data_IF_453160256464
#
_entry.id   IF_453160256464
#
_cell.length_a   1.000
_cell.length_b   1.000
_cell.length_c   1.000
_cell.angle_alpha   90.00
_cell.angle_beta   90.00
_cell.angle_gamma   90.00
#
_symmetry.space_group_name_H-M   'P 1'
#
loop_
_entity.id
_entity.type
_entity.pdbx_description
1 polymer ?
#
# COMPACT_ATOMS: atom_id res chain seq x y z
N UNK A 1 -2.54 -19.57 -28.68
CA UNK A 1 -1.23 -18.50 -29.53
C UNK A 1 -0.65 -18.39 -27.67
N UNK A 2 0.16 -18.03 -27.05
CA UNK A 2 0.77 -17.85 -25.52
C UNK A 2 0.46 -16.14 -25.42
N UNK A 3 0.24 -16.04 -24.28
CA UNK A 3 0.27 -14.25 -24.10
C UNK A 3 1.79 -14.23 -22.66
N UNK A 4 2.16 -13.39 -22.46
CA UNK A 4 2.79 -13.22 -21.01
C UNK A 4 1.97 -11.70 -20.58
N UNK A 5 1.64 -11.62 -18.93
CA UNK A 5 1.21 -10.84 -18.43
C UNK A 5 2.10 -10.41 -17.10
N UNK A 6 2.73 -9.44 -17.20
CA UNK A 6 4.14 -8.48 -16.42
C UNK A 6 2.99 -7.39 -15.89
N UNK A 7 2.13 -8.21 -14.57
CA UNK A 7 1.72 -7.23 -13.60
C UNK A 7 1.40 -8.09 -12.36
N UNK A 8 1.21 -7.25 -11.25
CA UNK A 8 1.40 -8.19 -10.20
C UNK A 8 -0.05 -8.21 -10.01
N UNK A 9 -0.15 -9.43 -9.30
CA UNK A 9 -1.50 -10.43 -9.45
C UNK A 9 -2.09 -9.47 -8.45
N UNK A 10 -3.86 -10.05 -8.98
CA UNK A 10 -4.97 -9.05 -7.75
C UNK A 10 -4.56 -10.03 -6.42
N UNK A 11 -5.17 -9.34 -5.39
CA UNK A 11 -4.90 -10.36 -4.14
C UNK A 11 -5.51 -11.25 -4.32
N UNK A 12 -4.95 -12.17 -3.19
CA UNK A 12 -5.07 -14.20 -3.24
C UNK A 12 -6.78 -14.78 -3.46
N UNK A 13 -7.40 -13.46 -2.66
CA UNK A 13 -8.88 -14.00 -2.30
C UNK A 13 -9.40 -13.88 -3.34
N UNK A 14 -9.67 -13.38 -4.57
CA UNK A 14 -9.85 -12.84 -5.47
C UNK A 14 -10.52 -13.92 -7.23
N UNK A 15 -10.28 -15.32 -6.76
CA UNK A 15 -9.88 -16.69 -7.45
C UNK A 15 -8.79 -15.82 -8.86
N UNK A 16 -9.01 -16.74 -9.81
CA UNK A 16 -8.61 -16.52 -10.75
C UNK A 16 -8.15 -14.76 -11.82
N UNK A 17 -6.97 -14.25 -11.91
CA UNK A 17 -6.47 -13.07 -12.33
C UNK A 17 -7.52 -12.75 -13.95
N UNK A 18 -8.18 -11.43 -13.52
CA UNK A 18 -9.10 -11.04 -14.35
C UNK A 18 -8.44 -10.95 -16.67
N UNK A 19 -7.71 -10.76 -16.36
CA UNK A 19 -6.82 -10.87 -17.37
C UNK A 19 -6.38 -12.04 -18.13
N UNK A 20 -5.75 -13.27 -17.04
CA UNK A 20 -5.94 -14.49 -17.18
C UNK A 20 -7.23 -14.96 -17.75
N UNK A 21 -8.56 -14.99 -17.05
CA UNK A 21 -9.48 -15.34 -17.18
C UNK A 21 -9.84 -15.34 -18.73
N UNK A 22 -10.12 -13.97 -19.16
CA UNK A 22 -10.51 -13.10 -20.38
C UNK A 22 -9.62 -13.90 -21.48
N UNK A 23 -8.59 -14.03 -21.76
CA UNK A 23 -7.99 -14.51 -22.17
C UNK A 23 -8.11 -15.59 -22.62
N UNK A 24 -7.94 -16.67 -21.46
CA UNK A 24 -8.68 -17.72 -21.56
C UNK A 24 -9.86 -18.14 -22.78
N UNK A 25 -11.06 -17.11 -22.85
CA UNK A 25 -12.30 -17.13 -23.16
C UNK A 25 -12.00 -17.18 -24.60
N UNK A 26 -10.63 -16.51 -25.12
CA UNK A 26 -10.52 -16.28 -26.52
C UNK A 26 -9.70 -17.48 -27.15
N UNK A 27 -9.05 -18.56 -26.59
CA UNK A 27 -8.47 -19.33 -26.48
C UNK A 27 -7.23 -19.04 -26.32
N UNK A 28 -6.54 -17.73 -25.93
CA UNK A 28 -5.34 -17.91 -25.21
C UNK A 28 -4.59 -18.70 -24.29
N UNK A 29 -3.64 -18.90 -23.64
CA UNK A 29 -2.32 -19.12 -23.12
C UNK A 29 -2.18 -18.32 -22.44
N UNK A 30 -2.47 -17.88 -21.28
CA UNK A 30 -1.99 -16.38 -20.63
C UNK A 30 -1.29 -17.02 -19.32
N UNK A 31 0.26 -16.24 -19.17
CA UNK A 31 1.23 -16.79 -18.04
C UNK A 31 1.27 -15.18 -17.41
N UNK A 32 0.78 -14.94 -15.96
CA UNK A 32 1.09 -14.39 -15.24
C UNK A 32 2.59 -14.09 -14.79
N UNK A 33 3.34 -13.48 -14.78
CA UNK A 33 4.27 -12.84 -14.04
C UNK A 33 4.44 -11.79 -13.09
N UNK A 34 4.37 -11.97 -11.69
CA UNK A 34 4.41 -10.46 -11.23
C UNK A 34 5.74 -9.90 -11.08
N UNK A 35 5.75 -8.73 -11.22
CA UNK A 35 6.97 -7.48 -11.71
C UNK A 35 7.67 -6.92 -10.32
N UNK A 36 6.26 -6.48 -9.48
CA UNK A 36 7.10 -6.29 -8.15
C UNK A 36 6.64 -6.96 -6.92
N UNK A 37 7.77 -6.99 -5.75
CA UNK A 37 6.99 -7.33 -4.47
C UNK A 37 7.30 -5.99 -3.38
N UNK A 38 6.26 -6.18 -2.41
CA UNK A 38 5.92 -6.02 -1.70
C UNK A 38 6.42 -6.16 -0.07
N UNK A 39 7.37 -5.65 0.19
CA UNK A 39 7.60 -6.31 1.82
C UNK A 39 7.16 -5.30 2.55
N UNK A 40 6.40 -5.94 4.13
CA UNK A 40 6.37 -4.84 5.08
C UNK A 40 7.53 -4.47 5.68
N UNK A 41 8.04 -3.55 6.53
CA UNK A 41 9.14 -3.47 6.96
C UNK A 41 8.23 -2.55 8.43
N UNK A 42 9.12 -2.64 9.38
CA UNK A 42 9.06 -1.93 10.44
C UNK A 42 7.60 -2.05 11.23
N UNK A 43 6.87 -3.11 11.39
CA UNK A 43 5.76 -3.92 11.88
C UNK A 43 5.75 -3.26 13.47
N UNK A 44 7.04 -3.69 14.18
CA UNK A 44 6.63 -3.43 15.64
C UNK A 44 7.35 -1.88 15.80
N UNK A 45 8.06 -1.18 14.94
CA UNK A 45 7.98 0.72 15.23
C UNK A 45 6.13 0.92 14.79
N UNK A 46 5.64 0.21 14.27
CA UNK A 46 4.25 0.87 13.67
C UNK A 46 3.35 0.41 14.74
N UNK A 47 3.36 -0.57 15.71
CA UNK A 47 2.35 -0.88 16.81
C UNK A 47 3.12 -0.28 17.91
N UNK A 48 4.19 -0.02 18.08
CA UNK A 48 4.94 1.08 19.09
C UNK A 48 4.35 2.15 19.58
N UNK A 49 4.09 2.99 17.85
CA UNK A 49 3.19 4.28 17.64
C UNK A 49 1.95 4.23 17.76
N UNK A 50 1.01 3.52 17.70
CA UNK A 50 -0.01 2.77 17.57
C UNK A 50 -0.63 2.67 19.08
N UNK A 51 0.22 1.95 19.83
CA UNK A 51 0.42 2.11 21.10
C UNK A 51 0.22 3.33 22.20
N UNK A 52 0.56 4.44 21.77
CA UNK A 52 0.84 6.04 22.26
C UNK A 52 0.02 6.88 21.72
N UNK A 53 -1.64 6.78 21.80
CA UNK A 53 -2.22 7.49 20.82
C UNK A 53 -2.53 9.24 21.47
N UNK A 54 -1.83 9.33 22.64
CA UNK A 54 -1.65 10.77 23.23
C UNK A 54 -0.52 11.55 22.68
N UNK A 55 0.20 10.72 21.93
CA UNK A 55 1.71 11.70 21.10
C UNK A 55 1.20 11.88 19.67
N UNK A 56 -0.31 11.78 19.54
CA UNK A 56 -0.99 12.34 18.22
C UNK A 56 -2.08 12.69 18.22
N UNK A 57 -2.45 13.47 17.40
CA UNK A 57 -3.36 14.45 16.86
C UNK A 57 -4.84 13.64 15.65
N UNK A 58 -4.67 12.61 15.38
CA UNK A 58 -5.34 11.21 14.75
C UNK A 58 -4.59 10.26 13.54
N UNK A 59 -4.86 9.76 12.83
CA UNK A 59 -4.44 8.74 11.49
C UNK A 59 -5.09 9.63 10.27
N UNK A 60 -3.73 9.20 9.75
CA UNK A 60 -4.15 9.17 8.34
C UNK A 60 -3.74 7.70 7.30
N UNK A 61 -5.09 7.65 6.92
CA UNK A 61 -3.92 6.48 5.40
C UNK A 61 -4.16 6.83 4.04
N UNK A 62 -3.30 6.63 3.33
CA UNK A 62 -3.35 7.14 1.74
C UNK A 62 -3.91 6.33 0.98
N UNK A 63 -3.29 4.74 2.02
CA UNK A 63 -3.15 3.42 0.32
C UNK A 63 -3.54 2.33 1.74
N UNK A 64 -4.53 1.18 1.21
CA UNK A 64 -5.04 0.01 1.47
C UNK A 64 -3.82 -0.70 2.51
N UNK A 65 -2.50 -0.86 1.50
CA UNK A 65 -1.11 -1.20 2.89
C UNK A 65 -1.07 -1.01 4.06
N UNK A 66 -1.37 0.22 4.16
CA UNK A 66 -1.00 0.71 5.48
C UNK A 66 -1.91 -0.22 6.70
N UNK A 67 -3.33 -0.32 6.34
CA UNK A 67 -4.30 -1.17 7.48
C UNK A 67 -3.68 -2.60 7.22
N UNK A 68 -3.34 -3.41 5.82
CA UNK A 68 -3.07 -4.51 5.67
C UNK A 68 -1.35 -4.95 6.64
N UNK A 69 -0.87 -3.78 7.18
CA UNK A 69 0.58 -3.79 7.64
C UNK A 69 -0.61 -3.88 9.77
N UNK A 70 -1.28 -3.20 9.62
CA UNK A 70 -1.87 -2.92 10.78
C UNK A 70 -2.22 -4.44 11.18
N UNK A 71 -3.42 -4.59 10.40
CA UNK A 71 -3.69 -6.24 10.34
C UNK A 71 -2.96 -7.27 10.81
N UNK A 72 -1.91 -7.08 10.54
CA UNK A 72 -0.58 -8.15 10.71
C UNK A 72 -0.32 -8.19 12.23
N UNK A 73 0.22 -6.92 12.17
CA UNK A 73 0.06 -6.67 13.82
C UNK A 73 -0.69 -7.14 14.52
N UNK A 74 -2.28 -7.58 14.25
CA UNK A 74 -3.20 -7.24 14.86
C UNK A 74 -3.51 -9.11 15.24
N UNK A 75 -2.18 -9.86 14.34
CA UNK A 75 -2.39 -11.33 14.54
C UNK A 75 -1.99 -11.72 15.86
N UNK A 76 -1.25 -10.94 15.96
CA UNK A 76 -0.34 -11.50 17.75
C UNK A 76 -1.54 -10.87 18.65
N UNK A 77 -1.79 -11.90 19.25
CA UNK A 77 -2.72 -12.23 20.31
C UNK A 77 -2.45 -10.70 21.09
N UNK A 78 -1.40 -10.74 22.20
CA UNK A 78 -1.19 -9.69 22.68
C UNK A 78 -1.36 -7.77 22.15
N UNK A 79 -1.00 -7.97 21.29
CA UNK A 79 -1.26 -6.70 20.36
C UNK A 79 -2.71 -6.30 20.18
N UNK A 80 -3.30 -7.69 19.89
CA UNK A 80 -5.05 -7.94 19.33
C UNK A 80 -5.72 -7.43 20.81
N UNK A 81 -5.65 -7.82 21.61
CA UNK A 81 -5.43 -7.65 23.00
C UNK A 81 -5.72 -6.38 23.50
N UNK A 82 -4.55 -5.74 23.31
CA UNK A 82 -4.01 -4.26 23.92
C UNK A 82 -4.96 -3.93 23.20
N UNK A 83 -5.05 -3.96 21.13
CA UNK A 83 -6.21 -3.25 20.64
C UNK A 83 -8.02 -2.80 20.63
N UNK A 84 -7.58 -3.85 21.14
CA UNK A 84 -9.41 -4.06 21.68
C UNK A 84 -9.84 -3.78 22.43
N UNK A 85 -8.85 -3.91 23.78
CA UNK A 85 -9.39 -3.35 25.07
C UNK A 85 -9.28 -2.18 25.33
N UNK A 86 -8.67 -1.01 24.14
CA UNK A 86 -8.41 -0.16 25.09
C UNK A 86 -8.64 0.73 23.79
N UNK A 87 -7.09 0.82 22.74
CA UNK A 87 -6.06 1.39 21.97
C UNK A 87 -7.38 1.88 20.49
N UNK A 88 -8.39 1.15 20.38
CA UNK A 88 -9.28 0.96 19.38
C UNK A 88 -10.28 2.26 20.06
N UNK A 89 -10.58 2.31 21.09
CA UNK A 89 -11.74 3.15 21.40
C UNK A 89 -10.39 5.10 21.58
N UNK A 90 -9.48 4.61 21.97
CA UNK A 90 -8.20 6.12 22.10
C UNK A 90 -8.16 7.01 21.24
N UNK A 91 -7.84 5.59 20.51
CA UNK A 91 -8.43 6.17 18.14
C UNK A 91 -9.08 7.05 17.76
N UNK A 92 -10.61 6.19 18.25
CA UNK A 92 -12.14 6.71 17.46
C UNK A 92 -12.37 7.96 18.33
N UNK A 93 -11.26 8.59 19.53
CA UNK A 93 -11.62 9.69 20.41
C UNK A 93 -11.18 10.82 19.11
N UNK A 94 -10.09 10.25 18.31
CA UNK A 94 -9.32 11.36 17.20
C UNK A 94 -9.85 11.55 15.84
N UNK A 95 -10.08 11.93 15.16
CA UNK A 95 -9.93 11.67 13.43
C UNK A 95 -8.99 10.74 12.88
N UNK A 96 -10.11 9.64 12.26
CA UNK A 96 -8.90 9.10 11.15
C UNK A 96 -9.38 9.07 9.86
N UNK A 97 -8.11 10.17 8.87
CA UNK A 97 -8.47 10.54 7.59
C UNK A 97 -8.01 9.03 6.79
N UNK A 98 -8.92 9.65 5.38
CA UNK A 98 -8.67 8.51 3.96
C UNK A 98 -8.96 9.17 3.22
N UNK A 99 -8.00 8.53 2.07
CA UNK A 99 -8.07 9.00 0.56
C UNK A 99 -8.56 7.08 -0.13
N UNK A 100 -10.18 7.53 -0.33
CA UNK A 100 -11.23 6.87 -1.12
C UNK A 100 -11.97 5.82 -0.08
N UNK A 101 -12.56 5.11 -1.00
CA UNK A 101 -14.08 4.51 -0.17
C UNK A 101 -13.14 2.91 0.11
N UNK A 102 -12.14 2.44 -0.46
CA UNK A 102 -11.37 1.26 -0.60
C UNK A 102 -11.04 1.08 0.28
N UNK A 103 -10.03 2.22 1.12
CA UNK A 103 -9.17 2.29 2.15
C UNK A 103 -10.37 2.82 3.48
N UNK A 104 -11.12 3.26 3.10
CA UNK A 104 -12.42 3.80 4.71
C UNK A 104 -12.93 1.99 4.77
N UNK A 105 -13.12 1.34 3.77
CA UNK A 105 -14.01 0.18 4.28
C UNK A 105 -13.18 -0.57 5.23
N UNK A 106 -11.59 -0.63 4.70
CA UNK A 106 -10.26 -1.36 5.82
C UNK A 106 -10.38 -0.64 7.15
N UNK A 107 -10.39 0.47 7.04
CA UNK A 107 -10.43 1.73 8.38
C UNK A 107 -11.59 0.58 9.18
N UNK A 108 -12.86 0.83 8.27
CA UNK A 108 -14.14 0.40 9.29
C UNK A 108 -13.72 -1.16 10.10
N UNK A 109 -12.83 -1.99 9.08
CA UNK A 109 -12.26 -3.84 9.39
C UNK A 109 -12.22 -3.67 10.62
N UNK A 110 -11.24 -2.65 10.88
CA UNK A 110 -10.54 -2.77 12.04
C UNK A 110 -10.96 -1.77 13.66
N UNK A 111 -12.05 -1.57 13.34
CA UNK A 111 -13.11 -1.26 14.06
C UNK A 111 -12.93 0.45 14.36
N UNK A 112 -12.35 1.41 13.42
CA UNK A 112 -12.07 2.83 13.17
C UNK A 112 -13.22 3.50 12.62
N UNK A 113 -13.22 4.84 13.14
CA UNK A 113 -14.58 5.81 12.21
C UNK A 113 -13.61 6.93 11.35
N UNK A 114 -13.66 6.60 9.84
CA UNK A 114 -12.82 7.02 8.58
C UNK A 114 -13.36 8.32 7.98
N UNK A 115 -12.85 9.00 7.97
CA UNK A 115 -13.58 10.89 7.25
C UNK A 115 -12.48 11.05 6.04
N UNK A 116 -13.26 11.68 5.17
CA UNK A 116 -12.56 12.49 4.27
C UNK A 116 -12.56 11.46 2.73
N UNK A 117 -12.83 10.20 2.91
CA UNK A 117 -13.07 9.32 1.91
C UNK A 117 -13.52 10.04 0.71
N UNK A 118 -13.89 10.71 0.62
CA UNK A 118 -14.99 11.96 -0.80
C UNK A 118 -13.77 12.60 -1.48
N UNK A 119 -12.53 12.95 -0.67
CA UNK A 119 -11.50 13.60 -1.15
C UNK A 119 -10.95 13.44 -2.45
N UNK A 120 -11.43 11.89 -2.62
CA UNK A 120 -10.51 11.32 -3.53
C UNK A 120 -8.86 11.16 -3.84
N UNK A 121 -7.92 12.34 -3.74
CA UNK A 121 -7.06 12.32 -3.24
C UNK A 121 -6.30 12.73 -2.24
N UNK A 122 -4.54 12.97 -2.31
CA UNK A 122 -3.79 13.07 -1.48
C UNK A 122 -3.89 14.63 -0.91
N UNK A 123 -4.09 15.74 -1.95
CA UNK A 123 -4.41 17.09 -1.94
C UNK A 123 -5.35 18.10 -1.19
N UNK A 124 -6.74 17.09 -1.94
CA UNK A 124 -7.94 17.60 -1.32
C UNK A 124 -7.63 17.04 0.21
N UNK A 125 -7.36 15.97 0.42
CA UNK A 125 -7.47 15.41 2.17
C UNK A 125 -6.43 16.14 2.64
N UNK A 126 -5.48 16.93 2.21
CA UNK A 126 -4.74 18.25 2.95
C UNK A 126 -5.62 18.90 3.29
N UNK A 127 -6.08 19.61 2.26
CA UNK A 127 -7.22 21.02 2.40
C UNK A 127 -8.43 20.59 3.90
N UNK A 128 -9.50 19.02 3.34
CA UNK A 128 -9.48 19.01 4.27
C UNK A 128 -9.57 18.79 5.28
N UNK A 129 -7.91 18.60 6.11
CA UNK A 129 -7.42 18.21 7.32
C UNK A 129 -7.42 19.76 7.83
N UNK A 130 -6.96 20.46 6.82
CA UNK A 130 -6.49 21.96 6.78
C UNK A 130 -7.48 23.15 7.41
N UNK A 131 -9.06 22.59 6.67
CA UNK A 131 -10.48 23.14 7.14
C UNK A 131 -10.69 22.96 8.44
N UNK A 132 -9.90 22.09 8.89
CA UNK A 132 -10.92 21.00 10.72
C UNK A 132 -9.72 21.13 11.68
N UNK A 133 -8.53 21.21 11.49
CA UNK A 133 -7.52 21.31 12.18
C UNK A 133 -6.78 22.16 12.28
N UNK A 134 -6.63 23.22 13.55
CA UNK A 134 -5.98 24.68 13.98
C UNK A 134 -4.46 24.32 13.70
N UNK A 135 -4.10 25.54 13.31
CA UNK A 135 -1.99 25.58 13.20
C UNK A 135 -1.29 24.85 14.66
N UNK A 136 -1.75 24.27 15.78
CA UNK A 136 -1.16 24.03 17.12
C UNK A 136 -1.98 22.82 17.34
N UNK A 137 -2.36 22.15 16.51
CA UNK A 137 -2.80 20.57 16.51
C UNK A 137 -2.00 19.56 17.09
N UNK A 138 -1.93 18.36 17.88
CA UNK A 138 -0.41 17.70 17.74
C UNK A 138 -0.52 16.78 16.34
N UNK A 139 0.85 16.22 16.19
CA UNK A 139 0.92 15.79 14.79
C UNK A 139 0.23 14.06 14.43
N UNK A 140 0.26 14.30 12.93
CA UNK A 140 -0.62 13.21 12.56
C UNK A 140 0.23 12.08 12.63
N UNK A 141 -0.48 10.85 12.99
CA UNK A 141 0.50 9.67 12.44
C UNK A 141 0.32 9.29 11.60
N UNK A 142 1.15 9.40 10.10
CA UNK A 142 0.50 8.73 9.08
C UNK A 142 1.59 7.58 8.60
N UNK A 143 0.89 5.98 8.37
CA UNK A 143 1.91 5.12 7.97
C UNK A 143 1.35 4.98 6.54
N UNK A 144 2.71 4.97 6.08
CA UNK A 144 3.04 5.09 4.20
C UNK A 144 4.12 4.33 3.65
N UNK A 145 3.68 3.49 2.70
CA UNK A 145 4.75 2.87 2.14
C UNK A 145 6.06 3.81 1.79
N UNK A 146 6.53 4.45 0.49
CA UNK A 146 7.47 4.93 -0.07
C UNK A 146 7.52 6.20 0.03
N UNK A 147 8.10 7.03 0.93
CA UNK A 147 8.12 8.36 1.52
C UNK A 147 8.32 9.60 -0.11
N UNK A 148 9.39 8.84 -0.49
CA UNK A 148 9.35 9.82 -1.73
C UNK A 148 7.83 9.74 -2.90
N UNK A 149 7.30 9.14 -2.68
CA UNK A 149 5.98 9.43 -3.69
C UNK A 149 4.68 9.86 -2.79
N UNK A 150 4.95 10.16 -1.67
CA UNK A 150 3.78 10.78 -0.79
C UNK A 150 3.58 12.42 -0.69
N UNK A 151 2.27 12.69 -0.89
CA UNK A 151 2.24 14.54 -1.73
C UNK A 151 1.66 14.96 -0.40
N UNK A 152 1.03 14.16 0.42
CA UNK A 152 -0.11 14.49 1.78
C UNK A 152 1.41 15.02 2.36
N UNK A 153 2.23 14.45 2.90
CA UNK A 153 3.16 15.34 3.82
C UNK A 153 3.56 16.53 3.66
N UNK A 154 3.82 16.86 2.13
CA UNK A 154 4.20 18.22 1.85
C UNK A 154 3.16 19.07 1.25
N UNK A 155 2.19 18.66 1.12
CA UNK A 155 0.65 19.65 1.14
C UNK A 155 0.42 20.55 2.60
N UNK A 156 0.18 19.28 3.63
CA UNK A 156 0.27 19.80 4.91
C UNK A 156 1.18 20.68 5.37
N UNK A 157 2.18 19.99 5.22
CA UNK A 157 3.49 21.05 5.67
C UNK A 157 3.60 22.79 5.13
N UNK A 158 3.01 22.59 3.61
CA UNK A 158 3.28 23.69 2.88
C UNK A 158 1.78 25.02 3.09
N UNK A 159 0.54 24.46 3.94
CA UNK A 159 -0.55 24.85 4.29
C UNK A 159 -0.37 25.10 5.76
N UNK A 160 0.48 25.29 6.26
CA UNK A 160 1.12 25.68 7.79
C UNK A 160 0.18 24.71 8.59
N UNK A 161 0.17 23.50 8.69
CA UNK A 161 -0.49 22.51 9.37
C UNK A 161 0.83 22.17 9.78
N UNK A 162 0.83 21.63 10.67
CA UNK A 162 1.23 20.10 11.88
C UNK A 162 2.02 19.01 11.05
N UNK A 163 3.34 18.76 11.64
CA UNK A 163 4.14 17.96 11.53
C UNK A 163 3.65 16.49 11.39
N UNK A 164 3.47 15.54 10.05
CA UNK A 164 3.23 14.75 9.94
C UNK A 164 4.60 13.65 10.37
N UNK A 165 4.43 12.52 11.59
CA UNK A 165 4.72 11.02 12.15
C UNK A 165 4.72 10.45 10.79
N UNK A 166 5.69 10.31 9.89
CA UNK A 166 5.74 9.06 9.09
C UNK A 166 6.35 7.99 9.51
N UNK A 167 5.54 6.52 8.99
CA UNK A 167 6.14 5.66 9.04
C UNK A 167 6.15 4.50 8.15
N UNK A 168 7.82 4.65 7.40
CA UNK A 168 7.65 3.70 6.07
C UNK A 168 7.27 2.47 6.76
N UNK A 169 6.29 2.07 6.25
CA UNK A 169 5.53 0.37 6.35
C UNK A 169 6.11 -0.14 5.42
N UNK A 170 7.21 -0.24 3.99
CA UNK A 170 7.27 -0.86 3.16
C UNK A 170 7.98 -0.54 1.79
N UNK A 171 8.92 -1.23 1.67
CA UNK A 171 9.53 -0.67 0.12
C UNK A 171 8.93 -1.79 -0.74
N UNK A 172 8.65 -0.95 -2.24
CA UNK A 172 7.89 -1.56 -2.99
C UNK A 172 9.67 -1.56 -3.83
N UNK A 173 10.12 -3.49 -3.77
CA UNK A 173 10.55 -3.43 -5.03
C UNK A 173 10.60 -4.49 -6.25
N UNK A 174 11.56 -4.59 -7.14
CA UNK A 174 11.18 -5.43 -8.36
C UNK A 174 11.38 -6.64 -7.68
N UNK A 175 10.26 -7.91 -8.00
CA UNK A 175 10.03 -9.05 -7.52
C UNK A 175 11.38 -9.52 -7.89
N UNK A 176 11.78 -10.50 -6.24
CA UNK A 176 13.12 -11.29 -6.08
C UNK A 176 12.92 -11.83 -7.17
N UNK A 177 11.89 -12.91 -8.09
CA UNK A 177 11.87 -13.71 -8.79
C UNK A 177 12.72 -13.96 -10.24
N UNK A 178 13.20 -15.16 -10.17
CA UNK A 178 13.99 -15.46 -11.45
C UNK A 178 14.06 -14.34 -12.18
N UNK A 179 14.92 -13.73 -13.09
CA UNK A 179 15.00 -12.66 -13.99
C UNK A 179 14.20 -13.06 -15.61
N UNK A 180 13.55 -12.12 -16.01
CA UNK A 180 12.14 -12.32 -16.74
C UNK A 180 12.85 -13.27 -17.82
N UNK A 181 14.40 -13.54 -18.37
CA UNK A 181 14.96 -14.22 -18.93
C UNK A 181 14.79 -16.15 -18.51
N UNK A 182 15.44 -15.99 -17.04
CA UNK A 182 15.18 -17.48 -16.52
C UNK A 182 13.76 -17.79 -16.46
N UNK A 183 12.49 -16.77 -15.92
CA UNK A 183 11.39 -17.40 -16.90
C UNK A 183 10.76 -17.69 -17.81
N UNK A 184 11.40 -17.05 -18.81
CA UNK A 184 11.12 -17.30 -20.12
C UNK A 184 12.26 -18.61 -20.52
N UNK A 185 12.90 -18.89 -20.13
CA UNK A 185 14.03 -20.30 -20.36
C UNK A 185 13.08 -21.15 -19.56
N UNK A 186 12.78 -21.19 -17.91
CA UNK A 186 11.71 -22.75 -17.70
C UNK A 186 10.72 -22.93 -17.98
N UNK A 187 9.56 -21.66 -18.60
CA UNK A 187 8.19 -22.21 -19.04
C UNK A 187 8.27 -22.57 -20.47
N UNK A 188 9.29 -23.19 -21.41
CA UNK A 188 9.24 -23.81 -22.33
C UNK A 188 8.78 -23.20 -23.37
N UNK A 189 8.89 -21.55 -23.42
CA UNK A 189 9.28 -20.71 -24.66
C UNK A 189 10.17 -21.01 -25.74
N UNK A 190 10.53 -22.27 -25.77
CA UNK A 190 11.62 -22.30 -26.66
C UNK A 190 11.55 -21.56 -28.02
N UNK A 191 10.36 -21.81 -28.93
CA UNK A 191 9.85 -21.35 -29.90
C UNK A 191 9.72 -19.69 -30.41
N UNK A 192 10.27 -18.49 -29.16
CA UNK A 192 10.03 -17.79 -29.62
C UNK A 192 11.42 -16.55 -29.57
N UNK A 193 11.98 -16.69 -31.16
CA UNK A 193 13.19 -16.00 -31.45
C UNK A 193 12.94 -14.77 -31.14
N UNK A 194 11.56 -14.12 -31.26
CA UNK A 194 11.40 -12.90 -30.75
C UNK A 194 11.77 -11.88 -29.40
N UNK A 195 12.04 -12.56 -28.40
CA UNK A 195 12.63 -12.63 -27.26
C UNK A 195 13.64 -11.93 -26.44
N UNK A 196 14.56 -12.59 -27.05
CA UNK A 196 16.30 -12.14 -27.33
C UNK A 196 16.41 -10.67 -27.65
N UNK A 197 15.43 -10.32 -29.21
CA UNK A 197 15.75 -9.20 -29.22
C UNK A 197 14.98 -8.30 -29.10
N UNK A 198 13.45 -8.51 -28.41
CA UNK A 198 13.00 -6.69 -27.91
C UNK A 198 13.35 -6.79 -26.54
N UNK A 199 14.02 -7.66 -25.85
CA UNK A 199 14.57 -7.38 -24.64
C UNK A 199 15.95 -7.17 -24.51
N UNK A 200 16.63 -6.58 -25.45
CA UNK A 200 18.24 -5.80 -25.58
C UNK A 200 18.12 -4.35 -24.77
N UNK A 201 16.98 -3.48 -24.77
CA UNK A 201 16.77 -2.02 -24.32
C UNK A 201 16.36 -2.23 -22.67
N UNK A 202 16.23 -3.18 -21.77
CA UNK A 202 16.13 -3.54 -20.70
C UNK A 202 17.52 -3.70 -19.69
N UNK A 203 18.67 -4.34 -20.64
CA UNK A 203 19.38 -4.87 -19.92
C UNK A 203 20.94 -3.50 -19.95
N UNK A 204 20.12 -2.33 -20.79
CA UNK A 204 21.60 -1.15 -20.19
C UNK A 204 21.36 -0.48 -18.73
N UNK A 205 20.87 -0.57 -17.93
CA UNK A 205 20.26 -0.07 -16.60
C UNK A 205 20.77 -0.85 -15.58
N UNK A 206 21.16 -1.95 -15.75
CA UNK A 206 22.26 -2.77 -14.21
C UNK A 206 23.34 -2.76 -14.50
N UNK A 207 24.18 -1.39 -15.25
CA UNK A 207 26.13 -1.72 -15.01
C UNK A 207 25.90 0.07 -15.17
N UNK A 208 25.98 0.52 -13.78
CA UNK A 208 26.79 1.92 -12.91
C UNK A 208 25.90 1.41 -11.36
#
# INVERSE_FOLDING_TARGET
MKVLLLKDPKDKESGPDPYVKELGLYGFEATLIPVLSFEFVSLEGLFEKLSHPECYGGLVFTSPRALEAIKICLRENSKNEAWSKSLKQQWNAKPTYVVGKATASLVEEIGLCPQGEKSGNAEKLAEYICSREGPHSSPLLFPCGALKREVLPTALKEKGLLSCNEVLLGNTQRSPGRSLCELLACKHLRNLEFVQHALKPFFSVCAV
#
